data_IF_375671966323
#
_entry.id   IF_375671966323
#
_cell.length_a   1.000
_cell.length_b   1.000
_cell.length_c   1.000
_cell.angle_alpha   90.00
_cell.angle_beta   90.00
_cell.angle_gamma   90.00
#
_symmetry.space_group_name_H-M   'P 1'
#
loop_
_entity.id
_entity.type
_entity.pdbx_description
1 polymer ?
#
# COMPACT_ATOMS: atom_id res chain seq x y z
N UNK A 1 20.15 -18.93 -6.07
CA UNK A 1 19.26 -19.27 -6.57
C UNK A 1 18.41 -19.64 -6.16
N UNK A 2 18.39 -20.07 -5.04
CA UNK A 2 17.88 -20.25 -4.08
C UNK A 2 16.38 -19.15 -3.06
N UNK A 3 17.46 -17.69 -2.91
CA UNK A 3 16.23 -17.06 -1.98
C UNK A 3 15.04 -16.12 -2.68
N UNK A 4 14.93 -16.36 -4.06
CA UNK A 4 13.69 -16.34 -4.52
C UNK A 4 12.49 -16.63 -4.38
N UNK A 5 12.52 -17.94 -4.22
CA UNK A 5 11.27 -19.02 -4.21
C UNK A 5 10.61 -18.79 -2.71
N UNK A 6 11.62 -18.86 -1.83
CA UNK A 6 10.91 -18.67 -0.33
C UNK A 6 10.76 -17.40 -0.01
N UNK A 7 10.87 -16.22 -0.87
CA UNK A 7 10.27 -14.62 -0.48
C UNK A 7 8.94 -15.03 -1.49
N UNK A 8 8.44 -15.48 -2.46
CA UNK A 8 7.40 -15.68 -2.92
C UNK A 8 6.62 -16.56 -1.96
N UNK A 9 6.97 -17.27 -1.29
CA UNK A 9 5.73 -17.87 -0.06
C UNK A 9 5.57 -17.24 0.64
N UNK A 10 6.40 -16.44 1.65
CA UNK A 10 5.98 -15.57 2.10
C UNK A 10 5.08 -14.17 2.06
N UNK A 11 5.28 -14.23 0.97
CA UNK A 11 4.50 -13.11 0.03
C UNK A 11 2.64 -13.34 0.41
N UNK A 12 2.33 -14.66 0.03
CA UNK A 12 1.46 -15.44 -0.21
C UNK A 12 0.81 -15.73 1.17
N UNK A 13 1.39 -16.07 2.24
CA UNK A 13 1.04 -16.03 3.58
C UNK A 13 0.86 -14.42 4.00
N UNK A 14 1.45 -13.44 3.90
CA UNK A 14 1.22 -12.04 3.83
C UNK A 14 -0.13 -11.32 3.06
N UNK A 15 -0.16 -11.98 1.75
CA UNK A 15 -1.50 -11.44 1.21
C UNK A 15 -2.72 -12.66 2.33
N UNK A 16 -2.95 -13.70 2.36
CA UNK A 16 -3.88 -14.12 2.77
C UNK A 16 -4.48 -13.74 4.04
N UNK A 17 -3.21 -13.16 5.78
CA UNK A 17 -3.89 -12.07 6.51
C UNK A 17 -3.97 -10.81 6.37
N UNK A 18 -3.56 -9.94 4.82
CA UNK A 18 -3.88 -8.73 4.76
C UNK A 18 -5.33 -8.60 4.07
N UNK A 19 -6.25 -9.35 4.23
CA UNK A 19 -7.33 -9.72 3.63
C UNK A 19 -8.53 -8.49 3.76
N UNK A 20 -8.60 -7.89 4.75
CA UNK A 20 -9.48 -6.72 5.10
C UNK A 20 -9.03 -6.21 5.17
N UNK A 21 -9.99 -5.01 6.13
CA UNK A 21 -9.96 -2.86 5.85
C UNK A 21 -8.98 -3.35 7.24
N UNK A 22 -9.40 -3.91 8.29
CA UNK A 22 -8.66 -3.94 9.15
C UNK A 22 -7.20 -4.08 9.61
N UNK A 23 -6.28 -5.21 8.64
CA UNK A 23 -5.45 -5.82 8.75
C UNK A 23 -4.72 -4.51 7.93
N UNK A 24 -4.99 -4.17 6.89
CA UNK A 24 -4.51 -2.98 5.89
C UNK A 24 -3.95 -1.70 6.53
N UNK A 25 -4.82 -1.28 7.78
CA UNK A 25 -5.02 -0.27 8.38
C UNK A 25 -3.89 -0.38 9.78
N UNK A 26 -3.85 -1.46 10.30
CA UNK A 26 -2.92 -1.88 10.95
C UNK A 26 -1.08 -1.28 10.94
N UNK A 27 -1.36 -2.53 9.18
CA UNK A 27 0.21 -2.28 8.77
C UNK A 27 0.69 -1.70 8.52
N UNK A 28 -0.24 -0.91 7.74
CA UNK A 28 0.20 1.03 7.07
C UNK A 28 0.61 1.66 8.34
N UNK A 29 -0.25 1.41 9.85
CA UNK A 29 0.54 2.51 10.76
C UNK A 29 1.81 2.14 11.07
N UNK A 30 1.68 0.78 11.42
CA UNK A 30 3.08 -0.29 11.88
C UNK A 30 4.29 0.00 11.24
N UNK A 31 4.00 0.11 9.87
CA UNK A 31 5.28 0.14 9.16
C UNK A 31 5.98 1.47 8.95
N UNK A 32 4.91 2.48 9.02
CA UNK A 32 5.23 4.02 8.99
C UNK A 32 6.02 4.57 10.66
N UNK A 33 5.35 3.61 11.72
CA UNK A 33 5.65 4.15 12.94
C UNK A 33 7.20 3.42 13.18
N UNK A 34 7.21 1.99 12.71
CA UNK A 34 8.76 1.42 12.76
C UNK A 34 9.91 2.70 11.58
N UNK A 35 9.16 2.55 10.66
CA UNK A 35 10.66 3.78 9.73
C UNK A 35 10.76 4.83 10.77
N UNK A 36 9.45 5.49 11.26
CA UNK A 36 9.80 7.22 12.26
C UNK A 36 10.85 6.47 13.51
N UNK A 37 10.85 5.58 14.12
CA UNK A 37 11.29 4.80 15.37
C UNK A 37 13.00 4.97 14.67
N UNK A 38 13.39 4.23 13.39
CA UNK A 38 14.49 4.28 12.95
C UNK A 38 15.10 5.58 12.47
N UNK A 39 14.24 6.82 13.14
CA UNK A 39 14.57 8.50 12.77
C UNK A 39 14.17 8.40 11.12
N UNK A 40 13.90 7.89 10.70
CA UNK A 40 13.63 7.87 9.24
C UNK A 40 12.69 9.43 8.66
N UNK A 41 13.16 10.41 8.05
CA UNK A 41 12.11 11.49 7.82
C UNK A 41 11.61 11.83 6.32
N UNK A 42 11.57 11.04 5.70
CA UNK A 42 10.90 10.58 4.34
C UNK A 42 10.99 9.49 4.03
N UNK A 43 9.48 9.32 3.88
CA UNK A 43 9.38 7.53 3.48
C UNK A 43 8.36 7.55 2.24
N UNK A 44 8.79 7.06 1.54
CA UNK A 44 7.80 6.51 0.21
C UNK A 44 7.17 5.09 0.10
N UNK A 45 6.29 4.94 0.30
CA UNK A 45 5.49 3.42 1.02
C UNK A 45 4.45 3.32 -0.83
N UNK A 46 5.52 2.18 -1.38
CA UNK A 46 4.99 1.73 -2.64
C UNK A 46 3.26 0.88 -2.07
N UNK A 47 2.39 0.95 -2.31
CA UNK A 47 1.25 0.15 -2.45
C UNK A 47 0.62 -0.38 -3.85
N UNK A 48 0.72 -1.87 -3.92
CA UNK A 48 -0.54 -2.19 -4.84
C UNK A 48 -2.34 -2.51 -4.87
N UNK A 49 -2.95 -1.79 -5.22
CA UNK A 49 -4.71 -1.42 -4.27
C UNK A 49 -5.15 -2.89 -4.91
N UNK A 50 -5.73 -3.60 -3.90
CA UNK A 50 -6.00 -4.85 -3.37
C UNK A 50 -8.03 -4.59 -4.38
N UNK A 51 -8.12 -5.70 -4.60
CA UNK A 51 -9.93 -5.92 -5.01
C UNK A 51 -9.85 -7.55 -4.42
N UNK A 52 -10.53 -7.24 -3.08
CA UNK A 52 -11.03 -8.97 -2.55
C UNK A 52 -12.32 -8.80 -2.74
N UNK A 53 -13.02 -9.69 -3.36
CA UNK A 53 -14.37 -10.27 -3.61
C UNK A 53 -15.18 -10.26 -2.40
N UNK A 54 -16.35 -9.50 -2.24
CA UNK A 54 -16.91 -9.46 -0.64
C UNK A 54 -15.77 -8.53 0.47
N UNK A 55 -14.46 -8.45 0.55
CA UNK A 55 -13.82 -8.32 1.22
C UNK A 55 -13.79 -6.76 1.16
N UNK A 56 -12.88 -6.32 0.26
CA UNK A 56 -12.55 -4.74 -0.33
C UNK A 56 -12.66 -4.73 -1.49
N UNK A 57 -12.74 -3.32 -2.33
CA UNK A 57 -12.25 -3.00 -3.09
C UNK A 57 -11.22 -2.26 -3.16
N UNK A 58 -10.67 -1.83 -4.47
CA UNK A 58 -9.34 -0.91 -4.69
C UNK A 58 -9.59 0.51 -3.84
N UNK A 59 -10.86 0.61 -3.97
CA UNK A 59 -11.35 2.10 -3.70
C UNK A 59 -10.59 2.04 -2.00
N UNK A 60 -11.75 1.29 -1.22
CA UNK A 60 -11.79 1.41 0.08
C UNK A 60 -10.01 0.72 1.08
N UNK A 61 -9.65 0.08 -0.24
CA UNK A 61 -8.02 -0.37 -0.38
C UNK A 61 -7.39 1.49 0.44
N UNK A 62 -7.75 2.08 -0.89
CA UNK A 62 -6.61 3.18 -0.62
C UNK A 62 -7.24 4.26 0.36
N UNK A 63 -8.64 4.19 0.57
CA UNK A 63 -9.13 4.99 1.41
C UNK A 63 -7.83 4.52 2.71
N UNK A 64 -8.74 3.16 2.98
CA UNK A 64 -7.60 2.72 4.75
C UNK A 64 -6.41 2.93 4.75
N UNK A 65 -5.77 3.18 3.57
CA UNK A 65 -4.19 3.24 3.59
C UNK A 65 -3.87 4.73 3.51
N UNK A 66 -4.83 5.77 3.47
CA UNK A 66 -4.67 7.22 3.00
C UNK A 66 -5.08 7.33 4.97
N UNK A 67 -6.18 7.29 4.74
CA UNK A 67 -6.51 7.67 6.67
C UNK A 67 -5.01 6.80 7.53
N UNK A 68 -4.67 6.10 7.47
CA UNK A 68 -4.24 5.07 7.99
C UNK A 68 -2.69 6.28 8.38
N UNK A 69 -2.15 5.94 6.74
CA UNK A 69 -0.71 7.18 6.57
C UNK A 69 -1.12 8.45 7.53
N UNK A 70 -2.20 9.05 7.08
CA UNK A 70 -2.07 10.58 7.87
C UNK A 70 -2.56 10.17 9.56
N UNK A 71 -2.88 9.22 10.04
CA UNK A 71 -2.81 9.07 11.88
C UNK A 71 -1.52 8.25 12.13
N UNK A 72 -0.97 8.20 11.55
CA UNK A 72 0.12 7.68 11.24
C UNK A 72 1.61 9.07 11.71
N UNK A 73 1.17 9.95 10.63
CA UNK A 73 2.30 10.53 10.49
C UNK A 73 1.97 11.97 11.62
N UNK A 74 0.19 11.94 11.76
CA UNK A 74 0.43 13.35 13.16
C UNK A 74 0.96 12.57 14.49
N UNK A 75 1.08 11.03 14.60
CA UNK A 75 1.89 10.53 15.82
C UNK A 75 3.53 10.30 15.59
N UNK A 76 4.26 10.98 15.09
CA UNK A 76 5.30 10.74 14.55
C UNK A 76 6.06 11.60 13.54
N UNK A 77 7.15 12.05 13.76
CA UNK A 77 8.12 12.88 12.94
C UNK A 77 8.62 12.67 11.62
N UNK A 78 7.86 11.85 10.75
CA UNK A 78 8.12 11.79 9.24
C UNK A 78 7.29 12.10 8.60
N UNK A 79 7.66 12.41 7.28
CA UNK A 79 6.60 12.74 6.25
C UNK A 79 6.48 11.47 5.47
N UNK A 80 5.58 10.98 4.57
CA UNK A 80 5.24 9.95 3.76
C UNK A 80 4.25 10.35 2.69
N UNK A 81 4.82 9.71 1.44
CA UNK A 81 4.51 9.77 0.34
C UNK A 81 3.71 8.31 -0.28
N UNK A 82 2.66 8.38 -0.38
CA UNK A 82 2.36 7.06 -1.36
C UNK A 82 2.46 6.83 -2.51
N UNK A 83 3.28 5.65 -2.99
CA UNK A 83 3.52 5.58 -4.24
C UNK A 83 2.28 4.35 -5.00
N UNK A 84 1.99 4.24 -6.01
CA UNK A 84 1.10 3.01 -6.27
C UNK A 84 1.24 2.42 -7.58
N UNK A 85 1.49 0.79 -7.41
CA UNK A 85 2.03 0.30 -8.24
C UNK A 85 1.33 -0.56 -8.93
N UNK A 86 1.56 -0.80 -10.58
CA UNK A 86 0.71 -1.57 -10.96
C UNK A 86 1.25 -2.93 -11.27
N UNK A 87 0.49 -3.16 -10.87
CA UNK A 87 0.99 -5.26 -11.24
C UNK A 87 0.57 -5.91 -12.55
N UNK A 88 2.14 -5.57 -13.84
CA UNK A 88 1.69 -6.02 -15.01
C UNK A 88 1.28 -7.19 -15.47
N UNK A 89 1.23 -8.69 -14.12
CA UNK A 89 0.62 -9.80 -14.37
C UNK A 89 -0.82 -9.85 -14.74
N UNK A 90 -1.77 -8.75 -13.94
CA UNK A 90 -3.61 -8.38 -14.06
C UNK A 90 -3.83 -7.52 -15.48
N UNK A 91 -3.27 -7.33 -16.32
CA UNK A 91 -3.44 -6.69 -17.66
C UNK A 91 -3.79 -5.51 -17.78
N UNK A 92 -3.95 -5.14 -18.72
CA UNK A 92 -4.77 -3.30 -19.16
C UNK A 92 -5.55 -2.96 -18.07
N UNK A 93 -6.46 -3.80 -18.05
CA UNK A 93 -7.51 -3.15 -17.75
C UNK A 93 -7.28 -2.64 -16.07
N UNK A 94 -7.13 -3.82 -15.53
CA UNK A 94 -6.57 -3.75 -14.10
C UNK A 94 -5.60 -2.32 -13.96
N UNK A 95 -4.43 -1.87 -14.57
CA UNK A 95 -3.74 -1.24 -14.68
C UNK A 95 -4.20 0.60 -15.12
N UNK A 96 -5.50 0.07 -15.95
CA UNK A 96 -6.33 1.29 -16.29
C UNK A 96 -6.86 1.73 -15.14
N UNK A 97 -7.56 1.22 -14.16
CA UNK A 97 -7.91 1.23 -12.85
C UNK A 97 -7.20 1.71 -11.68
N UNK A 98 -5.95 1.22 -12.03
CA UNK A 98 -5.17 1.68 -10.48
C UNK A 98 -4.74 3.09 -11.39
N UNK A 99 -5.02 3.57 -12.16
CA UNK A 99 -4.49 4.65 -12.84
C UNK A 99 -5.50 5.81 -12.97
N UNK A 100 -7.30 5.14 -12.36
CA UNK A 100 -8.28 5.93 -12.40
C UNK A 100 -8.27 6.75 -10.90
N UNK A 101 -7.64 5.42 -10.01
CA UNK A 101 -7.74 5.70 -8.67
C UNK A 101 -6.87 7.16 -8.37
N UNK A 102 -5.33 6.38 -9.06
CA UNK A 102 -4.24 7.40 -8.87
C UNK A 102 -4.49 9.05 -9.33
N UNK A 103 -5.44 9.55 -10.11
CA UNK A 103 -5.93 10.44 -10.45
C UNK A 103 -6.89 10.91 -9.34
N UNK A 104 -7.94 10.64 -9.34
CA UNK A 104 -9.07 11.01 -8.02
C UNK A 104 -7.77 11.21 -6.95
N UNK A 105 -6.40 10.74 -6.43
CA UNK A 105 -5.93 10.89 -5.36
C UNK A 105 -4.51 12.24 -5.56
N UNK A 106 -4.81 12.38 -6.85
CA UNK A 106 -3.56 12.80 -7.01
C UNK A 106 -3.01 13.96 -6.71
N UNK A 107 -3.76 14.47 -5.36
CA UNK A 107 -3.50 15.64 -4.39
C UNK A 107 -2.83 14.85 -3.09
N UNK A 108 -2.49 14.08 -3.41
CA UNK A 108 -2.04 12.94 -1.95
C UNK A 108 -1.08 12.45 -2.44
N UNK A 109 -0.78 11.41 -3.81
CA UNK A 109 0.06 10.83 -4.37
C UNK A 109 0.80 10.93 -5.41
N UNK A 110 2.10 10.62 -5.56
CA UNK A 110 3.54 12.17 -6.12
C UNK A 110 4.24 11.46 -7.31
N UNK A 111 4.23 10.01 -7.37
CA UNK A 111 4.53 8.86 -8.34
C UNK A 111 3.80 7.48 -8.29
N UNK A 112 3.76 7.14 -9.67
CA UNK A 112 3.33 5.44 -9.91
C UNK A 112 5.25 4.87 -10.23
N UNK A 113 4.94 3.75 -9.41
CA UNK A 113 5.44 2.71 -10.23
C UNK A 113 5.31 2.01 -10.70
N UNK A 114 5.67 1.58 -11.90
CA UNK A 114 5.67 0.13 -12.94
C UNK A 114 6.23 -1.04 -12.52
#
# INVERSE_FOLDING_TARGET
MNLCYRCFQVFRILHSITDNLDAVRTITQDVIQEFASDNVKYLELRTTPKNIPNKMTKKEYMDTVLEAAVEAMKKSNIRVCLLLSIDRARGVEDAWSTLQLAKEYLTHIVSQDT
#
